data_IF_498373642311
#
_entry.id   IF_498373642311
#
_cell.length_a   1.000
_cell.length_b   1.000
_cell.length_c   1.000
_cell.angle_alpha   90.00
_cell.angle_beta   90.00
_cell.angle_gamma   90.00
#
_symmetry.space_group_name_H-M   'P 1'
#
loop_
_entity.id
_entity.type
_entity.pdbx_description
1 polymer ?
#
# COMPACT_ATOMS: atom_id res chain seq x y z
N UNK A 1 -6.17 31.60 -16.18
CA UNK A 1 -5.35 30.42 -15.69
C UNK A 1 -4.38 30.44 -15.58
N UNK A 2 -3.98 29.81 -16.52
CA UNK A 2 -2.02 29.57 -16.93
C UNK A 2 -1.31 30.91 -16.76
N UNK A 3 -1.55 31.69 -17.21
CA UNK A 3 -0.91 33.21 -16.91
C UNK A 3 -0.97 33.77 -15.41
N UNK A 4 -2.29 33.19 -14.66
CA UNK A 4 -2.94 34.07 -13.41
C UNK A 4 -1.85 32.95 -12.15
N UNK A 5 -1.91 31.80 -12.73
CA UNK A 5 -0.75 31.09 -12.16
C UNK A 5 0.99 31.50 -11.87
N UNK A 6 1.10 31.50 -12.98
CA UNK A 6 2.46 31.78 -13.51
C UNK A 6 2.84 33.17 -12.40
N UNK A 7 1.85 34.16 -12.49
CA UNK A 7 2.15 35.34 -12.00
C UNK A 7 2.13 34.83 -10.50
N UNK A 8 1.40 34.28 -9.72
CA UNK A 8 1.09 34.23 -8.49
C UNK A 8 2.54 32.92 -7.97
N UNK A 9 3.46 33.03 -8.63
CA UNK A 9 4.79 32.33 -8.56
C UNK A 9 4.87 30.64 -8.30
N UNK A 10 3.84 30.16 -8.88
CA UNK A 10 3.94 28.78 -8.96
C UNK A 10 4.67 27.99 -10.39
N UNK A 11 5.99 27.85 -10.12
CA UNK A 11 7.01 27.11 -11.20
C UNK A 11 6.42 25.10 -11.46
N UNK A 12 5.87 24.74 -12.25
CA UNK A 12 5.77 23.71 -13.01
C UNK A 12 6.94 22.57 -12.65
N UNK A 13 7.26 22.15 -11.40
CA UNK A 13 8.10 20.83 -11.50
C UNK A 13 8.04 20.00 -12.69
N UNK A 14 8.70 19.88 -13.55
CA UNK A 14 9.30 18.87 -14.61
C UNK A 14 10.37 17.73 -14.22
N UNK A 15 10.82 16.86 -14.24
CA UNK A 15 11.59 15.78 -14.53
C UNK A 15 11.27 14.69 -15.63
N UNK A 16 12.28 15.05 -16.01
CA UNK A 16 13.15 13.99 -16.88
C UNK A 16 13.36 12.41 -16.20
N UNK A 17 12.97 11.04 -16.53
CA UNK A 17 13.25 9.92 -15.81
C UNK A 17 13.65 9.17 -17.26
N UNK A 18 14.74 8.40 -16.97
CA UNK A 18 14.93 7.13 -18.02
C UNK A 18 14.14 6.09 -17.85
N UNK A 19 13.42 5.47 -18.33
CA UNK A 19 12.61 4.09 -17.83
C UNK A 19 13.00 3.18 -19.06
N UNK A 20 12.72 1.86 -18.82
CA UNK A 20 13.15 0.57 -19.48
C UNK A 20 12.04 0.30 -21.09
N UNK A 21 10.83 1.04 -20.88
CA UNK A 21 10.14 1.03 -22.16
C UNK A 21 9.04 1.86 -21.76
N UNK A 22 8.32 2.41 -22.68
CA UNK A 22 7.03 3.70 -22.06
C UNK A 22 5.66 2.70 -21.65
N UNK A 23 4.64 4.00 -21.23
CA UNK A 23 3.06 3.74 -21.49
C UNK A 23 3.12 3.45 -20.12
N UNK A 24 2.20 2.43 -19.38
CA UNK A 24 1.42 2.19 -17.81
C UNK A 24 2.91 1.53 -17.51
N UNK A 25 3.68 0.20 -18.14
CA UNK A 25 5.09 0.18 -17.67
C UNK A 25 5.82 0.84 -17.19
N UNK A 26 5.84 2.26 -17.98
CA UNK A 26 7.06 3.39 -17.62
C UNK A 26 6.80 3.91 -16.22
N UNK A 27 5.19 4.45 -16.05
CA UNK A 27 4.42 4.83 -14.60
C UNK A 27 4.80 4.01 -13.83
N UNK A 28 4.82 2.39 -13.66
CA UNK A 28 4.87 1.73 -12.56
C UNK A 28 6.33 1.75 -12.29
N UNK A 29 7.18 1.71 -13.51
CA UNK A 29 8.86 1.33 -12.87
C UNK A 29 9.23 2.79 -12.43
N UNK A 30 8.62 4.02 -12.36
CA UNK A 30 9.06 5.08 -12.18
C UNK A 30 8.21 5.08 -10.35
N UNK A 31 7.41 4.54 -10.32
CA UNK A 31 6.57 4.46 -8.99
C UNK A 31 7.78 3.67 -8.11
N UNK A 32 7.83 2.60 -8.30
CA UNK A 32 8.53 0.78 -7.56
C UNK A 32 9.84 1.41 -7.41
N UNK A 33 10.39 1.89 -8.62
CA UNK A 33 12.10 2.29 -8.11
C UNK A 33 12.04 3.48 -7.92
N UNK A 34 11.56 4.50 -7.64
CA UNK A 34 11.53 5.87 -7.06
C UNK A 34 12.40 6.92 -7.66
N UNK A 35 12.16 6.08 -9.08
CA UNK A 35 13.34 7.14 -9.82
C UNK A 35 12.74 8.43 -10.15
N UNK A 36 11.67 8.58 -9.86
CA UNK A 36 11.27 10.57 -9.78
C UNK A 36 11.70 11.34 -8.09
N UNK A 37 12.68 10.16 -7.30
CA UNK A 37 13.31 11.24 -6.00
C UNK A 37 12.17 11.63 -5.12
N UNK A 38 12.75 12.50 -4.34
CA UNK A 38 12.04 13.08 -3.38
C UNK A 38 10.68 13.72 -4.12
N UNK A 39 10.22 13.88 -5.25
CA UNK A 39 9.13 14.55 -6.35
C UNK A 39 8.19 13.70 -5.81
N UNK A 40 8.29 12.21 -5.86
CA UNK A 40 7.22 11.52 -5.76
C UNK A 40 6.98 11.08 -3.98
N UNK A 41 8.46 10.89 -3.92
CA UNK A 41 8.83 9.99 -1.95
C UNK A 41 7.86 10.49 -1.43
N UNK A 42 6.85 11.63 -1.35
CA UNK A 42 6.46 11.93 -0.23
C UNK A 42 4.37 11.68 -0.59
N UNK A 43 4.31 11.23 -1.43
CA UNK A 43 3.45 10.60 -2.39
C UNK A 43 2.59 9.29 -1.97
N UNK A 44 1.57 9.00 -1.29
CA UNK A 44 0.85 8.52 -0.79
C UNK A 44 0.86 6.82 -1.25
N UNK A 45 0.83 7.05 -2.51
CA UNK A 45 0.98 6.24 -3.80
C UNK A 45 2.51 5.74 -4.22
N UNK A 46 3.45 5.90 -4.03
CA UNK A 46 5.14 5.55 -3.79
C UNK A 46 5.42 5.00 -2.08
N UNK A 47 4.67 5.32 -1.23
CA UNK A 47 4.42 4.56 -0.46
C UNK A 47 3.71 3.45 -0.28
N UNK A 48 2.50 3.00 -0.15
CA UNK A 48 1.71 2.00 -0.23
C UNK A 48 3.03 1.04 -1.37
N UNK A 49 2.74 1.16 -2.57
CA UNK A 49 4.46 0.96 -3.46
C UNK A 49 5.17 -0.05 -2.49
N UNK A 50 5.96 0.66 -1.95
CA UNK A 50 7.13 0.66 -1.15
C UNK A 50 6.77 -0.83 -0.08
N UNK A 51 5.48 -0.62 0.57
CA UNK A 51 5.06 -1.03 1.56
C UNK A 51 5.22 -2.98 0.75
N UNK A 52 4.19 -2.60 0.03
CA UNK A 52 3.01 -3.87 -0.70
C UNK A 52 4.53 -4.94 -1.02
N UNK A 53 5.67 -4.31 -1.83
CA UNK A 53 7.07 -5.01 -2.40
C UNK A 53 7.92 -5.31 -1.11
N UNK A 54 7.94 -4.71 0.27
CA UNK A 54 8.25 -5.76 1.31
C UNK A 54 7.80 -6.26 1.45
N UNK A 55 6.39 -6.55 2.21
CA UNK A 55 5.22 -7.42 2.31
C UNK A 55 5.66 -9.04 1.10
N UNK A 56 5.99 -8.19 -0.34
CA UNK A 56 6.06 -9.31 -1.31
C UNK A 56 7.62 -10.00 -1.03
N UNK A 57 8.25 -9.63 -0.79
CA UNK A 57 9.75 -9.61 -0.23
C UNK A 57 10.07 -10.79 0.93
N UNK A 58 9.02 -10.28 2.22
CA UNK A 58 8.92 -11.19 3.16
C UNK A 58 8.29 -12.28 2.95
N UNK A 59 7.50 -12.60 2.14
CA UNK A 59 6.46 -13.74 1.87
C UNK A 59 7.46 -14.66 1.14
N UNK A 60 8.53 -14.20 0.15
CA UNK A 60 9.45 -14.70 -0.75
C UNK A 60 10.33 -15.47 0.31
N UNK A 61 10.84 -14.61 1.35
CA UNK A 61 11.82 -15.20 2.35
C UNK A 61 10.87 -15.85 3.91
N UNK A 62 10.12 -16.05 3.52
CA UNK A 62 9.30 -16.78 4.79
C UNK A 62 9.54 -15.75 6.15
N UNK A 63 9.07 -14.66 6.16
CA UNK A 63 9.54 -13.40 7.09
C UNK A 63 8.01 -13.25 7.67
N UNK A 64 8.54 -12.29 8.44
CA UNK A 64 7.22 -11.65 9.61
C UNK A 64 6.11 -11.14 8.94
N UNK A 65 5.22 -11.47 7.71
CA UNK A 65 4.27 -11.14 6.99
C UNK A 65 3.21 -12.24 7.17
N UNK A 66 1.76 -11.77 7.07
CA UNK A 66 0.68 -12.28 7.06
C UNK A 66 -0.71 -12.03 6.08
N UNK A 67 -1.02 -12.66 5.49
CA UNK A 67 -1.99 -13.01 4.23
C UNK A 67 -3.28 -13.34 4.42
N UNK A 68 -4.11 -13.07 3.67
CA UNK A 68 -5.59 -13.69 3.64
C UNK A 68 -6.35 -13.16 5.09
N UNK A 69 -7.69 -13.30 4.97
CA UNK A 69 -8.03 -12.86 6.35
C UNK A 69 -8.22 -13.17 8.35
N UNK A 70 -8.31 -14.85 7.86
CA UNK A 70 -7.61 -15.35 8.68
C UNK A 70 -6.14 -15.75 9.65
N UNK A 71 -5.18 -15.43 8.67
CA UNK A 71 -4.34 -15.40 9.04
C UNK A 71 -4.04 -13.36 9.86
N UNK A 72 -4.38 -12.60 8.96
CA UNK A 72 -4.18 -11.20 9.71
C UNK A 72 -5.17 -11.14 11.17
N UNK A 73 -6.04 -11.80 11.06
CA UNK A 73 -6.58 -11.45 12.30
C UNK A 73 -6.08 -12.27 13.77
N UNK A 74 -5.90 -13.23 13.51
CA UNK A 74 -4.88 -14.30 14.10
C UNK A 74 -3.42 -13.34 14.70
N UNK A 75 -2.99 -12.40 13.69
CA UNK A 75 -2.18 -11.67 14.01
C UNK A 75 -2.35 -10.41 14.74
N UNK A 76 -3.60 -10.19 14.24
CA UNK A 76 -3.96 -8.75 14.88
C UNK A 76 -4.39 -8.54 16.34
N UNK A 77 -5.20 -9.96 17.02
CA UNK A 77 -5.50 -10.10 18.37
C UNK A 77 -4.22 -11.23 19.05
N UNK A 78 -3.12 -11.31 18.34
CA UNK A 78 -1.78 -11.30 19.37
C UNK A 78 -0.95 -9.26 19.24
N UNK A 79 -1.13 -8.65 18.46
CA UNK A 79 -0.77 -7.67 18.09
C UNK A 79 0.80 -7.53 18.05
N UNK A 80 0.90 -8.44 16.97
CA UNK A 80 1.83 -9.21 15.79
C UNK A 80 1.40 -7.87 14.34
N UNK A 81 0.47 -7.06 14.34
CA UNK A 81 0.58 -6.04 13.15
C UNK A 81 1.04 -5.02 13.19
N UNK A 82 2.24 -4.74 13.09
CA UNK A 82 2.92 -3.57 12.57
C UNK A 82 1.94 -2.63 11.30
N UNK A 83 1.94 -3.27 10.32
CA UNK A 83 1.58 -2.12 9.33
C UNK A 83 0.09 -2.98 8.48
N UNK A 84 -1.12 -2.82 8.46
CA UNK A 84 -1.67 -3.37 7.73
C UNK A 84 -2.22 -2.42 6.43
N UNK A 85 -2.20 -3.38 5.20
CA UNK A 85 -2.06 -2.83 3.76
C UNK A 85 -3.60 -3.45 3.46
N UNK A 86 -4.38 -2.77 2.88
CA UNK A 86 -5.88 -2.96 2.67
C UNK A 86 -6.03 -2.74 1.27
N UNK A 87 -7.09 -3.08 0.71
CA UNK A 87 -7.59 -2.37 -0.63
C UNK A 87 -8.65 -1.47 0.13
N UNK A 88 -8.97 -0.45 -1.10
CA UNK A 88 -9.53 0.24 -0.75
C UNK A 88 -11.28 0.11 -0.42
N UNK A 89 -11.72 -0.75 -1.75
CA UNK A 89 -12.82 -1.60 -1.73
C UNK A 89 -13.09 -2.63 -0.68
N UNK A 90 -11.99 -3.28 -0.32
CA UNK A 90 -11.98 -4.57 0.54
C UNK A 90 -12.33 -4.03 1.89
N UNK A 91 -12.17 -3.37 2.16
CA UNK A 91 -12.14 -1.99 3.46
C UNK A 91 -13.57 -1.49 3.36
N UNK A 92 -13.88 -1.12 2.35
CA UNK A 92 -15.66 -0.67 2.43
C UNK A 92 -16.60 -2.04 2.32
N UNK A 93 -16.51 -2.86 1.43
CA UNK A 93 -17.80 -4.10 1.70
C UNK A 93 -17.67 -4.78 2.72
N UNK A 94 -17.92 -4.40 3.90
CA UNK A 94 -17.30 -4.79 5.34
C UNK A 94 -18.87 -5.53 5.51
N UNK A 95 -19.38 -6.57 4.97
CA UNK A 95 -19.79 -7.33 5.26
C UNK A 95 -19.25 -8.68 5.06
N UNK A 96 -18.87 -9.99 5.90
CA UNK A 96 -18.03 -10.89 5.90
C UNK A 96 -19.44 -11.73 6.32
N UNK A 97 -19.24 -12.54 5.28
CA UNK A 97 -20.54 -14.02 5.23
C UNK A 97 -19.99 -14.75 7.19
N UNK A 98 -19.01 -15.05 7.46
CA UNK A 98 -18.51 -15.69 8.53
C UNK A 98 -17.11 -14.50 8.48
N UNK A 99 -17.15 -14.34 10.20
CA UNK A 99 -15.60 -13.55 10.79
C UNK A 99 -15.87 -11.84 11.75
N UNK A 100 -14.96 -11.55 11.92
CA UNK A 100 -14.47 -10.04 11.83
C UNK A 100 -15.12 -9.13 10.81
N UNK A 101 -15.85 -8.03 10.42
CA UNK A 101 -15.59 -7.30 9.43
C UNK A 101 -13.97 -6.42 9.29
N UNK A 102 -13.77 -6.37 8.29
CA UNK A 102 -12.33 -5.43 7.53
C UNK A 102 -12.31 -4.02 8.53
N UNK A 103 -13.08 -3.50 8.70
CA UNK A 103 -13.58 -2.54 9.93
C UNK A 103 -12.65 -2.47 11.16
N UNK A 104 -13.54 -3.58 11.48
CA UNK A 104 -13.19 -4.26 12.96
C UNK A 104 -11.58 -4.73 13.27
N UNK A 105 -11.14 -5.24 12.32
CA UNK A 105 -9.74 -6.01 12.13
C UNK A 105 -8.53 -4.38 12.18
N UNK A 106 -9.76 -3.39 11.08
CA UNK A 106 -8.31 -2.36 11.22
C UNK A 106 -8.48 -1.51 12.64
N UNK A 107 -9.98 -1.03 13.17
CA UNK A 107 -10.05 -0.54 13.92
C UNK A 107 -8.99 -1.09 15.01
N UNK A 108 -9.11 -2.59 15.37
CA UNK A 108 -8.14 -3.18 16.19
C UNK A 108 -6.57 -3.76 16.18
N UNK A 109 -6.12 -3.01 15.03
CA UNK A 109 -4.78 -2.80 14.63
C UNK A 109 -4.23 -1.66 15.14
N UNK A 110 -5.15 -0.70 15.16
CA UNK A 110 -4.79 0.80 15.62
C UNK A 110 -4.62 0.96 16.98
N UNK A 111 -5.33 0.32 17.68
CA UNK A 111 -5.68 0.10 19.10
C UNK A 111 -4.12 -0.38 19.65
N UNK A 112 -3.71 -1.73 18.83
CA UNK A 112 -2.65 -1.86 19.45
C UNK A 112 -1.04 -1.34 18.42
N UNK A 113 -1.45 0.57 18.13
CA UNK A 113 -0.77 0.93 17.80
C UNK A 113 0.18 0.57 16.56
N UNK A 114 -0.83 -0.25 15.54
CA UNK A 114 0.06 -0.65 14.09
C UNK A 114 -0.97 0.98 13.40
N UNK A 115 -0.39 0.52 12.15
CA UNK A 115 -1.14 1.50 11.33
C UNK A 115 -1.70 0.85 10.03
N UNK A 116 -2.66 1.49 9.59
CA UNK A 116 -3.66 1.26 8.47
C UNK A 116 -3.45 1.63 7.00
N UNK A 117 -3.08 1.19 6.57
CA UNK A 117 -2.57 2.05 4.91
C UNK A 117 -3.46 1.58 3.89
N UNK A 118 -4.69 2.31 3.82
CA UNK A 118 -5.51 1.93 2.06
C UNK A 118 -4.63 1.72 0.88
N UNK A 119 -4.63 1.26 0.10
CA UNK A 119 -3.73 0.36 -0.76
C UNK A 119 -5.19 0.58 -2.51
N UNK A 120 -4.85 1.51 -3.15
CA UNK A 120 -5.34 1.94 -4.52
C UNK A 120 -5.14 0.89 -5.74
N UNK A 121 -6.00 -0.08 -6.43
CA UNK A 121 -5.68 -0.75 -7.48
C UNK A 121 -5.30 -0.58 -8.80
N UNK A 122 -5.05 1.15 -8.55
CA UNK A 122 -4.27 2.03 -9.90
C UNK A 122 -3.23 1.64 -10.54
N UNK A 123 -2.29 0.42 -10.02
CA UNK A 123 -0.84 0.66 -9.76
C UNK A 123 -0.34 -1.02 -9.55
N UNK A 124 -0.03 -1.70 -10.28
CA UNK A 124 0.51 -3.11 -10.46
C UNK A 124 0.85 -3.74 -8.94
N UNK A 125 1.05 -3.44 -8.11
CA UNK A 125 1.23 -3.80 -6.86
C UNK A 125 0.01 -3.86 -5.94
N UNK A 126 -1.04 -2.62 -6.24
CA UNK A 126 -2.09 -2.80 -5.58
C UNK A 126 -3.26 -3.84 -6.54
N UNK A 127 -3.22 -4.22 -7.82
CA UNK A 127 -3.61 -5.32 -8.32
C UNK A 127 -3.65 -6.25 -7.57
N UNK A 128 -1.81 -6.77 -7.56
CA UNK A 128 -1.30 -8.20 -7.01
C UNK A 128 -1.86 -8.05 -5.64
N UNK A 129 -2.43 -7.10 -4.67
CA UNK A 129 -2.82 -6.85 -2.99
C UNK A 129 -4.46 -7.96 -3.58
N UNK A 130 -5.24 -7.52 -4.46
CA UNK A 130 -6.33 -8.19 -4.80
C UNK A 130 -6.32 -9.85 -5.01
N UNK A 131 -5.05 -9.92 -5.45
CA UNK A 131 -4.88 -11.76 -6.10
C UNK A 131 -4.22 -11.81 -4.30
N UNK A 132 -3.85 -11.52 -3.20
CA UNK A 132 -3.79 -12.11 -2.29
C UNK A 132 -4.41 -12.26 -1.18
N UNK A 133 -6.29 -11.87 -1.52
CA UNK A 133 -6.81 -12.00 -0.69
C UNK A 133 -7.30 -10.60 -0.03
N UNK A 134 -6.47 -9.55 -0.73
CA UNK A 134 -7.58 -8.07 -0.27
C UNK A 134 -7.10 -7.22 0.69
N UNK A 135 -6.01 -7.85 1.36
CA UNK A 135 -5.39 -7.41 2.14
C UNK A 135 -3.83 -8.20 3.02
N UNK A 136 -2.90 -7.57 3.23
CA UNK A 136 -1.85 -8.00 3.84
C UNK A 136 -1.21 -7.79 4.76
N UNK A 137 -0.85 -7.71 5.89
CA UNK A 137 -0.27 -7.41 7.08
C UNK A 137 1.12 -7.45 7.21
N UNK A 138 2.23 -6.73 7.48
CA UNK A 138 3.45 -6.60 7.95
C UNK A 138 3.65 -6.61 9.32
N UNK A 139 4.65 -7.73 10.22
CA UNK A 139 4.16 -8.47 11.39
C UNK A 139 5.40 -8.05 11.72
N UNK A 140 5.36 -7.22 13.53
CA UNK A 140 6.76 -6.79 14.21
C UNK A 140 7.61 -8.31 14.46
N UNK A 141 6.68 -9.57 14.55
CA UNK A 141 7.69 -10.67 14.63
C UNK A 141 6.61 -11.79 13.84
N UNK A 142 7.23 -13.08 13.83
CA UNK A 142 6.49 -13.98 13.14
C UNK A 142 5.56 -14.75 14.23
N UNK A 143 4.48 -15.04 13.71
CA UNK A 143 2.99 -15.75 14.05
C UNK A 143 2.59 -16.84 13.82
#
# INVERSE_FOLDING_TARGET
MLADLKAAGHQRQMLSVGTTIGGRAAANEVLREGLAGNLLAQHRMVQEIGLLEEAWKRISTNGAVAYGQAAIERATEQGAVETLLIGADVLREGEASEGKSWTAIAEQVETFSGSVVQCSIDHDAGEQLMGFGGAVALLRYEV
#
